data_IF_517149323447
#
_entry.id   IF_517149323447
#
_cell.length_a   1.000
_cell.length_b   1.000
_cell.length_c   1.000
_cell.angle_alpha   90.00
_cell.angle_beta   90.00
_cell.angle_gamma   90.00
#
_symmetry.space_group_name_H-M   'P 1'
#
loop_
_entity.id
_entity.type
_entity.pdbx_description
1 polymer ?
#
# COMPACT_ATOMS: atom_id res chain seq x y z
N UNK A 1 -8.37 -4.86 -63.23
CA UNK A 1 -7.23 -5.58 -63.15
C UNK A 1 -6.26 -6.07 -61.61
N UNK A 2 -6.05 -7.58 -61.97
CA UNK A 2 -5.38 -8.51 -60.76
C UNK A 2 -5.76 -8.14 -59.31
N UNK A 3 -5.79 -9.35 -58.66
CA UNK A 3 -5.24 -9.79 -57.06
C UNK A 3 -3.71 -9.91 -56.89
N UNK A 4 -3.14 -9.67 -55.65
CA UNK A 4 -2.58 -10.86 -55.01
C UNK A 4 -2.35 -9.96 -53.90
N UNK A 5 -2.31 -10.29 -52.44
CA UNK A 5 -1.92 -11.56 -51.95
C UNK A 5 -0.16 -11.25 -51.15
N UNK A 6 -0.03 -11.04 -49.94
CA UNK A 6 1.25 -11.24 -49.31
C UNK A 6 1.52 -11.98 -48.15
N UNK A 7 1.66 -12.84 -48.05
CA UNK A 7 1.64 -13.70 -46.97
C UNK A 7 2.40 -13.49 -45.46
N UNK A 8 1.61 -14.04 -44.50
CA UNK A 8 2.05 -14.15 -43.05
C UNK A 8 3.20 -15.44 -43.14
N UNK A 9 4.14 -14.80 -42.37
CA UNK A 9 5.00 -15.69 -41.41
C UNK A 9 4.92 -15.83 -40.40
N UNK A 10 4.53 -17.21 -40.23
CA UNK A 10 4.85 -17.44 -38.61
C UNK A 10 5.82 -18.55 -38.00
N UNK A 11 6.47 -17.99 -37.22
CA UNK A 11 7.84 -18.69 -37.15
C UNK A 11 6.96 -19.66 -35.54
N UNK A 12 7.10 -20.64 -35.58
CA UNK A 12 6.57 -21.30 -34.22
C UNK A 12 7.99 -22.21 -33.56
N UNK A 13 8.09 -21.90 -32.74
CA UNK A 13 9.35 -22.68 -31.70
C UNK A 13 8.74 -23.59 -31.51
N UNK A 14 9.64 -24.82 -31.24
CA UNK A 14 8.86 -26.30 -31.27
C UNK A 14 9.98 -26.35 -29.56
N UNK A 15 8.73 -26.20 -28.43
CA UNK A 15 9.18 -27.00 -27.06
C UNK A 15 9.17 -28.47 -27.15
N UNK A 16 10.42 -28.78 -27.14
CA UNK A 16 10.84 -30.43 -26.78
C UNK A 16 10.48 -30.46 -25.30
N UNK A 17 9.24 -31.30 -25.20
CA UNK A 17 9.24 -32.00 -23.79
C UNK A 17 9.85 -33.26 -23.74
N UNK A 18 10.63 -33.60 -22.54
CA UNK A 18 11.25 -34.44 -22.15
C UNK A 18 10.63 -35.67 -21.47
N UNK A 19 10.62 -36.46 -21.76
CA UNK A 19 9.76 -37.31 -20.77
C UNK A 19 10.59 -38.70 -20.23
N UNK A 20 10.06 -38.53 -18.35
CA UNK A 20 11.04 -39.53 -17.73
C UNK A 20 10.04 -41.20 -18.31
N UNK A 21 11.31 -41.80 -18.48
CA UNK A 21 10.34 -43.66 -18.27
C UNK A 21 11.52 -44.67 -18.05
N UNK A 22 11.09 -45.53 -17.23
CA UNK A 22 11.71 -46.00 -16.50
C UNK A 22 12.68 -47.28 -16.78
N UNK A 23 13.70 -48.13 -15.99
CA UNK A 23 14.28 -49.45 -16.31
C UNK A 23 15.13 -49.74 -16.97
N UNK A 24 16.22 -50.80 -16.53
CA UNK A 24 16.14 -51.39 -15.62
C UNK A 24 18.15 -52.18 -15.81
N UNK A 25 18.31 -52.72 -14.06
CA UNK A 25 19.44 -53.57 -14.73
C UNK A 25 20.41 -54.00 -14.80
N UNK A 26 21.43 -53.91 -13.62
CA UNK A 26 22.92 -54.51 -14.07
C UNK A 26 23.57 -54.87 -12.39
N UNK A 27 23.53 -55.77 -11.97
CA UNK A 27 24.13 -56.23 -10.84
C UNK A 27 25.63 -56.22 -10.44
N UNK A 28 25.96 -56.37 -9.49
CA UNK A 28 27.15 -57.05 -8.82
C UNK A 28 26.88 -57.11 -7.50
N UNK A 29 26.50 -57.58 -6.61
CA UNK A 29 27.50 -58.39 -5.56
C UNK A 29 28.04 -57.98 -4.27
N UNK A 30 27.61 -58.33 -3.65
CA UNK A 30 28.29 -58.86 -2.03
C UNK A 30 28.17 -58.17 -0.71
N UNK A 31 27.86 -58.23 0.60
CA UNK A 31 27.07 -59.52 1.12
C UNK A 31 27.48 -59.19 2.69
N UNK A 32 26.46 -60.06 3.23
CA UNK A 32 25.79 -60.39 4.68
C UNK A 32 26.41 -59.30 5.68
N UNK A 33 25.48 -59.31 6.82
CA UNK A 33 23.99 -60.33 7.24
C UNK A 33 23.11 -60.06 8.19
N UNK A 34 22.04 -60.89 8.54
CA UNK A 34 21.50 -61.13 9.62
C UNK A 34 20.83 -59.96 10.84
N UNK A 35 19.98 -59.70 11.31
CA UNK A 35 18.84 -60.60 10.83
C UNK A 35 17.66 -60.35 12.12
N UNK A 36 16.33 -61.02 11.66
CA UNK A 36 15.36 -61.17 12.58
C UNK A 36 14.02 -59.49 12.94
N UNK A 37 12.97 -59.93 12.41
CA UNK A 37 11.67 -60.19 12.58
C UNK A 37 11.35 -60.00 14.13
N UNK A 38 10.17 -59.86 14.43
CA UNK A 38 8.63 -59.67 14.06
C UNK A 38 7.84 -58.90 14.98
N UNK A 39 6.22 -58.49 14.67
CA UNK A 39 5.48 -58.71 13.44
C UNK A 39 4.05 -58.62 14.18
N UNK A 40 2.94 -57.26 13.80
CA UNK A 40 1.78 -57.54 13.63
C UNK A 40 1.33 -56.48 14.78
N UNK A 41 -0.13 -56.22 14.48
CA UNK A 41 -1.22 -56.27 13.44
C UNK A 41 -2.43 -55.13 14.33
N UNK A 42 -2.76 -54.72 13.39
CA UNK A 42 -4.07 -53.63 13.60
C UNK A 42 -5.33 -54.95 13.94
N UNK A 43 -6.69 -54.05 13.66
CA UNK A 43 -7.42 -53.72 12.72
C UNK A 43 -8.41 -52.40 13.56
N UNK A 44 -9.13 -51.85 12.52
CA UNK A 44 -9.63 -50.60 12.62
C UNK A 44 -11.46 -50.60 12.95
N UNK A 45 -12.04 -49.61 12.97
CA UNK A 45 -13.96 -49.77 13.01
C UNK A 45 -13.66 -48.19 13.92
N UNK A 46 -15.18 -47.53 13.13
CA UNK A 46 -16.21 -47.71 12.84
C UNK A 46 -16.58 -46.83 12.97
N UNK A 47 -17.84 -45.99 12.38
CA UNK A 47 -18.83 -45.20 11.93
C UNK A 47 -19.81 -44.47 13.13
N UNK A 48 -20.14 -43.18 13.20
CA UNK A 48 -21.38 -42.86 13.33
C UNK A 48 -22.47 -42.76 13.95
N UNK A 49 -22.71 -41.44 14.27
CA UNK A 49 -24.07 -40.97 14.89
C UNK A 49 -24.35 -39.56 14.84
N UNK A 50 -25.38 -39.10 15.14
CA UNK A 50 -26.04 -38.04 15.12
C UNK A 50 -27.57 -38.04 15.29
N UNK A 51 -28.51 -37.41 15.93
CA UNK A 51 -28.32 -36.01 16.93
C UNK A 51 -29.16 -36.68 18.16
N UNK A 52 -29.76 -35.33 19.27
CA UNK A 52 -31.15 -34.91 19.68
C UNK A 52 -30.36 -34.13 20.75
N UNK A 53 -31.70 -33.04 20.65
CA UNK A 53 -32.22 -31.61 21.70
C UNK A 53 -32.15 -31.42 23.23
N UNK A 54 -31.63 -31.05 23.85
CA UNK A 54 -32.54 -30.44 24.93
C UNK A 54 -32.18 -29.36 25.58
N UNK A 55 -32.45 -27.86 25.42
CA UNK A 55 -33.46 -27.42 26.19
C UNK A 55 -33.75 -26.58 27.69
N UNK A 56 -33.21 -25.00 27.45
CA UNK A 56 -33.27 -24.79 28.68
C UNK A 56 -33.01 -23.03 28.79
N UNK A 57 -34.20 -22.24 28.77
CA UNK A 57 -33.76 -21.00 29.04
C UNK A 57 -34.27 -20.09 30.34
N UNK A 58 -33.24 -19.16 31.12
CA UNK A 58 -33.68 -18.57 32.20
C UNK A 58 -34.35 -16.89 31.60
N UNK A 59 -34.96 -16.07 32.04
CA UNK A 59 -35.07 -14.68 31.75
C UNK A 59 -34.91 -14.93 33.66
N UNK A 60 -34.97 -13.46 34.46
CA UNK A 60 -35.13 -12.41 33.78
C UNK A 60 -35.24 -10.94 34.90
N UNK A 61 -35.13 -9.72 34.56
CA UNK A 61 -35.50 -8.62 35.60
C UNK A 61 -35.12 -8.39 36.53
N UNK A 62 -35.24 -6.97 37.28
CA UNK A 62 -35.67 -5.80 36.44
C UNK A 62 -35.64 -4.56 36.86
N UNK A 63 -36.18 -3.17 36.97
CA UNK A 63 -36.76 -1.99 37.63
C UNK A 63 -35.64 -1.08 38.16
N UNK A 64 -35.74 0.42 38.52
CA UNK A 64 -36.62 1.27 37.87
C UNK A 64 -36.31 2.62 38.66
N UNK A 65 -36.39 3.57 37.94
CA UNK A 65 -37.04 4.80 38.66
C UNK A 65 -36.16 5.91 38.14
N UNK A 66 -36.42 7.19 37.31
CA UNK A 66 -36.81 7.90 37.18
C UNK A 66 -36.45 9.37 37.63
N UNK A 67 -35.95 10.54 37.09
CA UNK A 67 -35.40 11.84 37.14
C UNK A 67 -36.36 12.98 38.36
N UNK A 68 -35.69 14.12 38.23
CA UNK A 68 -35.21 14.99 37.11
C UNK A 68 -34.65 16.59 37.29
N UNK A 69 -34.38 17.20 36.55
CA UNK A 69 -34.58 18.68 36.06
C UNK A 69 -33.33 19.23 36.81
N UNK A 70 -32.62 20.48 36.02
CA UNK A 70 -32.16 20.99 36.09
C UNK A 70 -31.56 21.94 34.86
N UNK A 71 -31.87 23.13 34.32
CA UNK A 71 -31.95 24.20 33.72
C UNK A 71 -31.37 25.29 34.31
N UNK A 72 -30.29 26.06 34.06
CA UNK A 72 -29.85 27.40 34.32
C UNK A 72 -29.59 28.04 33.29
N UNK A 73 -30.23 29.00 32.57
CA UNK A 73 -30.03 30.26 32.01
C UNK A 73 -29.76 31.31 32.99
N UNK A 74 -28.92 32.31 32.92
CA UNK A 74 -29.05 33.59 33.32
C UNK A 74 -27.50 34.01 33.64
N UNK A 75 -26.76 35.17 33.27
CA UNK A 75 -27.61 36.30 32.32
C UNK A 75 -26.34 37.30 31.45
N UNK A 76 -26.87 37.48 30.69
CA UNK A 76 -25.89 38.94 30.49
C UNK A 76 -26.06 39.98 31.47
N UNK A 77 -24.39 40.61 31.06
CA UNK A 77 -24.72 42.52 31.57
C UNK A 77 -23.04 42.57 31.16
N UNK A 78 -23.14 43.92 30.69
CA UNK A 78 -22.25 44.63 29.51
C UNK A 78 -21.15 45.37 30.09
N UNK A 79 -20.12 45.09 29.16
CA UNK A 79 -18.92 45.67 29.51
C UNK A 79 -17.87 45.81 28.44
N UNK A 80 -18.09 47.06 28.31
CA UNK A 80 -16.55 47.93 27.68
C UNK A 80 -16.31 47.14 26.13
N UNK A 81 -17.21 48.56 24.97
CA UNK A 81 -16.20 48.34 23.96
C UNK A 81 -14.63 48.84 24.03
N UNK A 82 -13.37 48.44 24.05
CA UNK A 82 -12.51 48.79 23.69
C UNK A 82 -11.92 47.85 22.45
N UNK A 83 -12.22 48.88 21.10
CA UNK A 83 -10.73 50.00 20.80
C UNK A 83 -9.82 48.48 19.68
N UNK A 84 -9.80 48.80 18.78
CA UNK A 84 -9.13 47.99 18.19
C UNK A 84 -8.20 48.14 17.79
N UNK A 85 -7.41 46.67 17.79
CA UNK A 85 -5.81 46.65 17.49
C UNK A 85 -6.53 46.03 16.15
N UNK A 86 -6.73 46.60 15.15
CA UNK A 86 -6.03 45.68 13.67
C UNK A 86 -4.63 45.17 13.31
N UNK A 87 -4.59 44.14 14.12
CA UNK A 87 -3.40 43.76 14.33
C UNK A 87 -3.02 43.06 12.86
N UNK A 88 -2.51 43.82 11.69
CA UNK A 88 -2.25 43.04 10.56
C UNK A 88 -1.26 41.81 10.93
N UNK A 89 -1.79 41.09 11.13
CA UNK A 89 -1.52 39.96 11.39
C UNK A 89 -0.84 39.30 9.93
N UNK A 90 0.45 39.43 9.72
CA UNK A 90 0.99 39.24 8.16
C UNK A 90 0.86 37.67 8.60
N UNK A 91 0.06 37.08 6.60
CA UNK A 91 -0.27 35.70 7.11
C UNK A 91 1.21 35.20 7.21
N UNK A 92 1.20 33.66 8.40
CA UNK A 92 2.78 33.37 8.11
C UNK A 92 3.01 33.00 7.04
N UNK A 93 3.75 33.22 6.47
CA UNK A 93 4.52 32.20 4.94
C UNK A 93 4.90 30.83 5.86
N UNK A 94 3.52 30.13 5.68
CA UNK A 94 3.63 29.45 6.58
C UNK A 94 4.44 28.27 6.28
N UNK A 95 5.45 27.79 7.21
CA UNK A 95 6.40 26.91 7.48
C UNK A 95 5.50 25.79 7.36
N UNK A 96 6.17 24.33 5.95
CA UNK A 96 5.50 23.32 6.12
C UNK A 96 5.63 22.35 6.99
N UNK A 97 3.93 22.08 7.86
CA UNK A 97 4.07 21.38 9.32
C UNK A 97 3.17 20.41 9.00
N UNK A 98 3.65 19.35 9.53
CA UNK A 98 2.89 18.05 9.60
C UNK A 98 1.31 18.26 10.03
N UNK A 99 0.86 19.00 10.55
CA UNK A 99 -0.68 19.50 10.87
C UNK A 99 -1.18 20.12 9.60
N UNK A 100 -0.30 20.82 8.77
CA UNK A 100 -1.01 20.97 7.12
C UNK A 100 -0.77 20.10 6.56
N UNK A 101 0.08 19.44 6.21
CA UNK A 101 -0.08 18.29 4.85
C UNK A 101 -1.13 17.02 5.85
N UNK A 102 -1.04 17.27 6.88
CA UNK A 102 -2.06 15.67 7.19
C UNK A 102 -4.04 16.20 7.42
N UNK A 103 -3.91 17.58 7.57
CA UNK A 103 -5.33 18.30 6.87
C UNK A 103 -5.55 18.19 5.68
N UNK A 104 -4.31 18.54 4.62
CA UNK A 104 -4.53 18.60 3.46
C UNK A 104 -4.85 17.23 2.85
N UNK A 105 -4.75 16.55 3.46
CA UNK A 105 -4.81 14.69 3.54
C UNK A 105 -6.45 14.54 3.30
N UNK A 106 -6.82 15.15 5.01
CA UNK A 106 -8.58 14.72 5.21
C UNK A 106 -9.34 15.81 4.29
N UNK A 107 -8.59 17.01 4.10
CA UNK A 107 -9.54 17.82 2.71
C UNK A 107 -9.91 17.25 1.75
N UNK A 108 -8.39 16.63 1.21
CA UNK A 108 -8.66 16.08 -0.40
C UNK A 108 -9.67 14.54 -0.43
N UNK A 109 -9.49 13.79 0.99
CA UNK A 109 -10.12 12.80 0.94
C UNK A 109 -11.83 13.26 0.90
N UNK A 110 -12.31 14.00 1.85
CA UNK A 110 -13.34 14.54 1.94
C UNK A 110 -13.94 14.84 0.54
N UNK A 111 -13.45 15.76 0.09
CA UNK A 111 -13.75 16.29 -1.58
C UNK A 111 -13.46 15.07 -2.22
N UNK A 112 -13.27 14.62 -2.29
CA UNK A 112 -13.24 13.16 -3.28
C UNK A 112 -14.25 11.91 -2.79
N UNK A 113 -14.49 12.24 -1.63
CA UNK A 113 -16.23 11.34 -0.94
C UNK A 113 -17.34 12.00 -1.54
N UNK A 114 -17.44 13.28 -1.32
CA UNK A 114 -18.61 14.00 -2.36
C UNK A 114 -18.10 14.50 -3.67
N UNK A 115 -17.21 14.40 -4.46
CA UNK A 115 -17.24 13.96 -5.66
C UNK A 115 -17.11 15.57 -6.38
N UNK A 116 -16.45 16.77 -5.35
CA UNK A 116 -16.19 18.12 -5.36
C UNK A 116 -15.11 18.22 -5.34
N UNK A 117 -14.22 18.98 -6.26
CA UNK A 117 -12.85 19.74 -5.22
C UNK A 117 -12.76 20.88 -5.22
N UNK A 118 -13.99 21.60 -5.25
CA UNK A 118 -14.30 23.17 -5.07
C UNK A 118 -13.65 23.62 -3.60
N UNK A 119 -13.48 22.54 -2.68
CA UNK A 119 -13.04 23.29 -1.21
C UNK A 119 -11.58 23.39 -1.01
N UNK A 120 -11.39 22.37 -1.93
CA UNK A 120 -9.78 22.57 -1.88
C UNK A 120 -8.54 23.45 -2.32
N UNK A 121 -7.73 23.98 -1.45
CA UNK A 121 -6.86 24.92 -1.71
C UNK A 121 -5.97 24.45 -2.63
N UNK A 122 -6.47 24.84 -4.06
CA UNK A 122 -5.43 24.04 -5.11
C UNK A 122 -4.87 25.53 -5.73
N UNK A 123 -3.31 25.59 -6.50
CA UNK A 123 -3.23 26.58 -6.67
C UNK A 123 -3.42 26.31 -8.29
N UNK A 124 -3.30 27.44 -8.79
CA UNK A 124 -3.23 28.28 -10.56
C UNK A 124 -2.49 27.33 -10.92
N UNK A 125 -2.69 26.34 -11.87
CA UNK A 125 -2.20 25.75 -12.89
C UNK A 125 -1.89 24.35 -12.03
N UNK A 126 -2.50 23.76 -11.03
CA UNK A 126 -2.39 22.53 -10.20
C UNK A 126 -2.19 21.64 -11.41
N UNK A 127 -1.03 20.77 -11.27
CA UNK A 127 -0.82 19.39 -12.20
C UNK A 127 -1.28 18.04 -11.12
N UNK A 128 -2.69 17.55 -11.37
CA UNK A 128 -3.52 16.42 -11.21
C UNK A 128 -2.91 15.35 -12.63
N UNK A 129 -2.54 13.80 -11.90
CA UNK A 129 -2.72 13.33 -12.54
C UNK A 129 -3.93 11.75 -12.35
N UNK A 130 -4.84 11.26 -12.68
CA UNK A 130 -4.98 9.62 -12.25
C UNK A 130 -4.00 8.73 -13.36
N UNK A 131 -3.58 7.87 -12.68
CA UNK A 131 -3.08 6.32 -13.31
C UNK A 131 -2.28 7.09 -14.51
N UNK A 132 -1.30 7.68 -14.23
CA UNK A 132 -0.39 8.44 -15.20
C UNK A 132 -1.29 9.46 -16.13
N UNK A 133 -2.38 8.91 -15.98
CA UNK A 133 -2.82 9.89 -17.10
C UNK A 133 -3.20 11.31 -16.59
N UNK A 134 -2.76 12.99 -17.40
CA UNK A 134 -3.23 14.44 -16.96
C UNK A 134 -4.49 14.69 -16.89
N UNK A 135 -5.47 15.30 -16.11
CA UNK A 135 -7.14 15.46 -16.42
C UNK A 135 -6.93 16.78 -15.39
N UNK A 136 -8.42 17.45 -15.47
CA UNK A 136 -8.84 18.29 -14.59
C UNK A 136 -9.29 17.59 -13.05
N UNK A 137 -8.76 18.08 -11.91
CA UNK A 137 -9.30 17.32 -10.96
C UNK A 137 -10.99 17.23 -10.66
N UNK A 138 -11.35 16.67 -10.21
CA UNK A 138 -13.22 15.99 -10.32
C UNK A 138 -13.35 15.35 -11.35
N UNK A 139 -12.71 15.50 -12.26
CA UNK A 139 -13.40 15.17 -13.84
C UNK A 139 -13.11 13.92 -14.36
N UNK A 140 -12.06 12.80 -13.06
CA UNK A 140 -11.84 11.42 -13.72
C UNK A 140 -12.83 10.71 -13.33
N UNK A 141 -12.97 9.34 -13.92
CA UNK A 141 -13.91 8.18 -13.33
C UNK A 141 -13.95 7.66 -11.67
N UNK A 142 -12.73 7.71 -11.35
CA UNK A 142 -12.64 7.52 -9.87
C UNK A 142 -13.25 9.02 -9.12
N UNK A 143 -12.76 10.25 -9.30
CA UNK A 143 -13.38 11.50 -8.49
C UNK A 143 -14.97 11.37 -8.54
N UNK A 144 -15.60 10.94 -9.59
CA UNK A 144 -17.21 11.32 -9.63
C UNK A 144 -17.97 9.77 -8.78
N UNK A 145 -16.76 9.12 -8.37
CA UNK A 145 -17.23 7.54 -8.26
C UNK A 145 -16.84 6.90 -6.77
N UNK A 146 -15.69 8.17 -6.12
CA UNK A 146 -15.06 7.36 -5.20
C UNK A 146 -16.21 7.46 -3.69
N UNK A 147 -16.26 6.73 -3.17
CA UNK A 147 -16.84 6.95 -1.84
C UNK A 147 -15.73 7.45 -0.35
N UNK A 148 -16.20 7.33 0.69
CA UNK A 148 -15.86 7.11 2.06
C UNK A 148 -14.26 6.52 1.98
N UNK A 149 -13.15 7.20 2.72
CA UNK A 149 -12.24 6.34 2.77
C UNK A 149 -12.46 5.87 4.06
N UNK A 150 -12.18 4.37 3.62
CA UNK A 150 -12.08 3.01 4.85
C UNK A 150 -11.08 3.01 5.59
N UNK A 151 -9.71 3.50 5.20
CA UNK A 151 -8.34 3.43 4.98
C UNK A 151 -7.47 4.14 4.30
N UNK A 152 -6.59 4.76 5.50
CA UNK A 152 -5.34 5.37 4.68
C UNK A 152 -3.64 4.97 5.79
N UNK A 153 -3.14 5.01 5.13
CA UNK A 153 -1.90 5.18 5.80
C UNK A 153 -0.66 6.28 5.28
N UNK A 154 -0.05 7.04 6.01
CA UNK A 154 0.17 8.28 5.60
C UNK A 154 1.71 8.64 5.68
N UNK A 155 2.14 9.34 4.67
CA UNK A 155 3.56 9.43 4.65
C UNK A 155 3.44 11.51 4.91
N UNK A 156 4.00 12.20 6.18
CA UNK A 156 4.17 13.72 5.97
C UNK A 156 5.69 13.85 5.89
N UNK A 157 6.46 14.63 4.95
CA UNK A 157 7.53 14.92 4.71
C UNK A 157 7.64 16.71 4.43
N UNK A 158 8.06 17.25 6.08
CA UNK A 158 7.99 18.65 5.95
C UNK A 158 8.85 19.44 5.18
N UNK A 159 10.11 18.97 5.06
CA UNK A 159 11.23 19.12 4.23
C UNK A 159 11.00 19.22 2.77
N UNK A 160 10.53 17.97 1.93
CA UNK A 160 10.25 18.14 0.86
C UNK A 160 8.56 18.81 0.38
N UNK A 161 8.00 19.37 1.15
CA UNK A 161 6.68 19.55 1.85
C UNK A 161 5.66 18.70 0.83
N UNK A 162 5.69 17.30 1.01
CA UNK A 162 5.01 16.72 -0.01
C UNK A 162 4.14 15.87 1.45
N UNK A 163 3.20 15.36 0.85
CA UNK A 163 2.38 14.46 1.55
C UNK A 163 2.16 12.87 1.00
N UNK A 164 2.23 12.05 1.56
CA UNK A 164 1.94 10.47 0.44
C UNK A 164 1.17 9.73 1.18
N UNK A 165 0.45 9.05 0.68
CA UNK A 165 -0.76 8.13 1.52
C UNK A 165 -1.18 6.93 0.71
N UNK A 166 -0.93 5.59 1.10
CA UNK A 166 -1.60 4.23 0.43
C UNK A 166 -2.72 3.97 1.17
N UNK A 167 -4.49 4.28 0.27
CA UNK A 167 -5.77 3.91 0.82
C UNK A 167 -6.21 2.36 0.34
N UNK A 168 -7.67 2.49 1.39
CA UNK A 168 -8.56 1.81 1.00
C UNK A 168 -9.72 2.51 0.51
N UNK A 169 -10.42 2.77 -0.44
CA UNK A 169 -11.25 3.93 -1.44
C UNK A 169 -12.25 2.95 -2.00
N UNK A 170 -13.70 2.89 -1.63
CA UNK A 170 -15.03 2.44 -2.53
C UNK A 170 -14.63 2.84 -3.77
N UNK A 171 -15.22 2.31 -4.99
CA UNK A 171 -15.46 2.84 -6.40
C UNK A 171 -16.67 2.16 -6.83
N UNK A 172 -18.09 2.22 -6.95
CA UNK A 172 -18.73 1.76 -7.11
C UNK A 172 -19.21 0.19 -6.44
N UNK A 173 -19.06 0.21 -5.46
CA UNK A 173 -18.99 -0.70 -3.84
C UNK A 173 -17.85 -1.70 -4.26
N UNK A 174 -17.07 -1.77 -5.35
CA UNK A 174 -15.52 -2.34 -5.43
C UNK A 174 -15.08 -1.39 -3.77
N UNK A 175 -14.27 -2.18 -3.31
CA UNK A 175 -12.78 -1.56 -2.72
C UNK A 175 -11.58 -1.92 -3.42
N UNK A 176 -10.81 -0.04 -3.30
CA UNK A 176 -9.87 -0.12 -4.10
C UNK A 176 -8.41 0.40 -3.41
N UNK A 177 -7.17 -0.60 -3.85
CA UNK A 177 -6.36 -0.16 -3.58
C UNK A 177 -5.98 1.41 -4.19
N UNK A 178 -5.40 2.45 -3.26
CA UNK A 178 -5.33 3.71 -3.92
C UNK A 178 -3.83 4.40 -3.47
N UNK A 179 -2.81 4.66 -4.64
CA UNK A 179 -1.71 5.34 -3.42
C UNK A 179 -2.09 6.74 -3.96
N UNK A 180 -1.60 8.03 -3.45
CA UNK A 180 -2.02 9.45 -3.41
C UNK A 180 -0.33 10.18 -2.86
N UNK A 181 0.11 10.81 -4.38
CA UNK A 181 1.21 11.84 -3.16
C UNK A 181 0.18 13.51 -3.82
N UNK A 182 0.67 14.79 -3.17
CA UNK A 182 0.02 15.74 -2.74
C UNK A 182 1.57 16.73 -2.96
N UNK A 183 2.05 17.62 -3.40
CA UNK A 183 2.95 18.42 -3.51
C UNK A 183 2.28 19.53 -3.17
N UNK A 184 2.95 20.61 -1.97
CA UNK A 184 2.20 22.01 -1.25
C UNK A 184 3.56 22.74 -1.62
N UNK A 185 3.04 23.88 -2.17
CA UNK A 185 3.41 25.05 -2.18
C UNK A 185 3.17 26.25 -1.47
N UNK A 186 3.32 27.30 -0.70
CA UNK A 186 2.08 28.44 0.15
C UNK A 186 0.79 28.09 0.36
N UNK A 187 1.00 26.84 1.02
CA UNK A 187 -0.41 25.91 1.31
C UNK A 187 -1.33 25.72 0.86
N UNK A 188 -0.88 25.41 -0.75
CA UNK A 188 -1.59 25.09 -1.91
C UNK A 188 -1.20 24.13 -2.76
N UNK A 189 -1.95 23.23 -3.08
CA UNK A 189 -1.59 21.99 -3.52
C UNK A 189 -1.27 22.42 -5.02
N UNK A 190 -0.24 21.61 -5.63
CA UNK A 190 0.33 22.32 -6.52
C UNK A 190 0.78 20.86 -7.36
N UNK A 191 0.82 19.75 -6.88
CA UNK A 191 0.89 18.62 -7.69
C UNK A 191 -0.19 17.62 -6.73
N UNK A 192 -0.75 16.67 -8.03
CA UNK A 192 -1.24 15.11 -7.52
C UNK A 192 -1.79 14.29 -7.85
N UNK A 193 -1.02 13.39 -7.51
CA UNK A 193 -1.01 12.24 -8.18
C UNK A 193 -1.07 11.56 -7.41
N UNK A 194 -2.44 10.33 -8.03
CA UNK A 194 -2.96 8.89 -7.68
C UNK A 194 -2.86 7.94 -8.79
N UNK A 195 -2.85 6.67 -7.79
CA UNK A 195 -2.81 5.46 -8.72
C UNK A 195 -3.95 4.60 -8.03
N UNK A 196 -5.08 4.18 -9.07
CA UNK A 196 -6.22 3.47 -8.61
C UNK A 196 -5.90 2.32 -8.91
N UNK A 197 -6.19 1.29 -8.55
CA UNK A 197 -5.76 -0.26 -9.03
C UNK A 197 -7.39 -0.82 -8.87
N UNK A 198 -8.10 -0.89 -10.34
CA UNK A 198 -9.08 -1.70 -10.28
C UNK A 198 -8.60 -3.31 -10.86
N UNK A 199 -9.69 -4.18 -10.34
CA UNK A 199 -9.57 -5.39 -10.52
C UNK A 199 -9.37 -5.63 -12.30
N UNK A 200 -8.01 -5.95 -12.48
CA UNK A 200 -7.55 -6.75 -13.98
C UNK A 200 -6.24 -5.55 -14.05
N UNK A 201 -6.17 -4.39 -13.30
CA UNK A 201 -4.95 -3.56 -13.60
C UNK A 201 -3.83 -3.92 -13.54
N UNK A 202 -3.43 -4.83 -12.55
CA UNK A 202 -1.89 -5.47 -13.16
C UNK A 202 -1.50 -6.57 -13.10
N UNK A 203 -1.26 -7.00 -14.55
CA UNK A 203 -0.94 -7.89 -15.22
C UNK A 203 0.03 -8.35 -14.77
N UNK A 204 1.27 -8.38 -14.63
CA UNK A 204 2.59 -8.96 -14.72
C UNK A 204 2.48 -10.44 -14.30
N UNK A 205 3.44 -11.21 -14.78
CA UNK A 205 3.76 -12.51 -14.80
C UNK A 205 3.88 -13.12 -13.12
N UNK A 206 4.33 -12.28 -12.47
CA UNK A 206 4.08 -12.43 -10.92
C UNK A 206 3.02 -11.70 -10.16
N UNK A 207 2.70 -11.11 -11.26
CA UNK A 207 1.13 -9.97 -10.49
C UNK A 207 0.53 -11.05 -9.32
N UNK A 208 0.11 -10.41 -8.09
CA UNK A 208 -1.18 -10.83 -7.31
C UNK A 208 -2.43 -10.50 -7.80
N UNK A 209 -3.51 -10.81 -7.49
CA UNK A 209 -4.63 -10.30 -6.96
C UNK A 209 -4.75 -9.45 -5.96
N UNK A 210 -5.34 -8.56 -5.82
CA UNK A 210 -5.60 -7.16 -4.79
C UNK A 210 -6.37 -7.78 -3.88
N UNK A 211 -5.74 -7.63 -2.93
CA UNK A 211 -6.81 -7.51 -1.30
C UNK A 211 -6.80 -6.64 -0.58
N UNK A 212 -7.75 -5.81 -0.93
CA UNK A 212 -7.79 -4.28 0.21
C UNK A 212 -8.09 -4.32 1.19
N UNK A 213 -8.88 -5.42 1.68
CA UNK A 213 -9.32 -6.12 3.18
C UNK A 213 -8.04 -6.34 3.78
N UNK A 214 -6.88 -6.87 3.17
CA UNK A 214 -5.47 -7.43 3.65
C UNK A 214 -4.82 -5.74 4.40
N UNK A 215 -4.65 -5.15 3.31
CA UNK A 215 -4.76 -3.18 3.72
C UNK A 215 -4.88 -2.94 5.15
N UNK A 216 -6.04 -3.33 5.37
CA UNK A 216 -6.76 -2.76 6.62
C UNK A 216 -6.28 -3.48 7.51
N UNK A 217 -6.60 -4.92 7.43
CA UNK A 217 -5.93 -5.88 8.71
C UNK A 217 -4.62 -5.36 9.04
N UNK A 218 -4.00 -5.65 7.94
CA UNK A 218 -2.44 -5.54 8.87
C UNK A 218 -1.60 -4.26 9.56
N UNK A 219 -2.69 -3.07 9.19
CA UNK A 219 -2.66 -1.77 9.53
C UNK A 219 -2.05 -1.87 11.19
N UNK A 220 -2.80 -2.09 12.19
CA UNK A 220 -2.42 -2.11 13.73
C UNK A 220 -1.47 -2.99 13.74
N UNK A 221 -0.83 -3.94 13.15
CA UNK A 221 0.13 -4.83 13.43
C UNK A 221 1.31 -4.36 13.35
N UNK A 222 1.52 -3.08 12.14
CA UNK A 222 2.72 -2.03 11.40
C UNK A 222 2.44 -0.69 12.47
N UNK A 223 1.76 -0.31 12.83
CA UNK A 223 1.52 1.19 13.26
C UNK A 223 1.98 2.46 12.17
N UNK A 224 1.17 2.24 11.16
CA UNK A 224 1.89 3.49 10.18
C UNK A 224 1.45 4.94 10.77
N UNK A 225 0.78 4.83 11.67
CA UNK A 225 0.31 6.37 12.37
C UNK A 225 1.07 6.43 13.63
N UNK A 226 1.73 5.61 14.40
CA UNK A 226 2.60 5.81 14.95
C UNK A 226 3.98 6.49 15.19
N UNK A 227 4.16 7.18 15.67
CA UNK A 227 5.34 7.94 16.04
C UNK A 227 6.71 6.98 16.51
N UNK A 228 7.66 6.77 16.05
CA UNK A 228 8.87 5.90 16.47
C UNK A 228 9.50 6.98 17.37
N UNK A 229 10.02 6.05 18.72
CA UNK A 229 10.91 6.79 19.66
C UNK A 229 11.82 7.47 18.88
N UNK A 230 11.80 8.58 19.60
CA UNK A 230 13.16 9.61 19.04
C UNK A 230 14.87 8.99 18.69
N UNK A 231 15.13 8.24 19.99
CA UNK A 231 16.28 7.12 19.82
C UNK A 231 16.24 6.18 18.80
N UNK A 232 15.39 5.80 18.05
CA UNK A 232 14.83 4.55 17.18
C UNK A 232 14.31 5.52 15.86
N UNK A 233 13.82 6.64 15.56
CA UNK A 233 13.97 7.31 14.72
C UNK A 233 14.96 7.15 13.26
N UNK A 234 15.04 6.78 12.25
CA UNK A 234 15.64 6.95 10.86
C UNK A 234 15.72 8.43 10.54
N UNK A 235 17.20 9.32 10.30
CA UNK A 235 17.09 10.26 9.49
C UNK A 235 17.17 9.83 8.51
N UNK A 236 16.53 11.37 7.71
CA UNK A 236 16.24 11.86 6.28
C UNK A 236 16.89 10.71 5.45
N UNK A 237 18.22 11.00 5.63
CA UNK A 237 19.11 10.25 4.78
C UNK A 237 19.07 8.65 4.80
N UNK A 238 18.69 8.39 5.82
CA UNK A 238 18.67 6.30 6.28
C UNK A 238 17.30 6.13 5.13
N UNK A 239 16.14 7.11 5.65
CA UNK A 239 14.93 6.40 5.05
C UNK A 239 15.14 6.65 3.74
N UNK A 240 15.66 7.40 2.77
CA UNK A 240 16.07 7.95 1.30
C UNK A 240 16.62 7.03 0.57
N UNK A 241 17.97 6.90 1.71
CA UNK A 241 18.79 5.92 0.99
C UNK A 241 18.44 4.63 0.85
N UNK A 242 17.99 3.82 1.84
CA UNK A 242 17.44 2.89 1.99
C UNK A 242 16.24 2.49 0.32
N UNK A 243 14.91 3.41 0.70
CA UNK A 243 14.21 3.32 -0.94
C UNK A 243 15.02 3.56 -1.78
N UNK A 244 15.80 4.15 -2.24
CA UNK A 244 16.62 4.41 -3.58
C UNK A 244 17.29 3.33 -3.86
N UNK A 245 18.09 2.71 -2.52
CA UNK A 245 18.82 1.36 -2.81
C UNK A 245 17.79 -0.25 -2.99
N UNK A 246 16.46 -0.04 -2.16
CA UNK A 246 15.42 -0.79 -2.60
C UNK A 246 14.75 -1.10 -4.30
N UNK A 247 15.04 -0.20 -4.86
CA UNK A 247 14.43 0.22 -6.27
C UNK A 247 15.65 -0.46 -7.01
N UNK A 248 17.40 -0.03 -6.33
CA UNK A 248 18.07 -0.04 -7.74
C UNK A 248 18.58 -1.35 -7.13
N UNK A 249 18.28 -2.21 -6.03
CA UNK A 249 18.81 -3.36 -6.03
C UNK A 249 17.82 -4.59 -6.29
N UNK A 250 16.49 -3.94 -6.96
CA UNK A 250 15.59 -5.37 -7.47
C UNK A 250 15.94 -6.03 -8.66
N UNK A 251 15.89 -7.39 -8.54
CA UNK A 251 15.18 -7.74 -7.62
C UNK A 251 15.98 -8.72 -6.39
N UNK A 252 17.43 -8.81 -6.35
CA UNK A 252 17.87 -8.65 -5.31
C UNK A 252 17.83 -8.58 -3.97
N UNK A 253 16.91 -7.47 -4.16
CA UNK A 253 16.24 -6.89 -2.39
C UNK A 253 17.44 -6.13 -1.64
N UNK A 254 16.58 -5.66 -0.65
CA UNK A 254 17.80 -5.05 0.43
C UNK A 254 17.73 -5.94 1.73
N UNK A 255 18.72 -5.68 2.45
CA UNK A 255 18.66 -5.74 4.03
C UNK A 255 18.02 -5.26 4.87
N UNK A 256 18.39 -5.58 6.62
CA UNK A 256 17.78 -4.42 7.37
C UNK A 256 16.53 -4.82 7.62
N UNK A 257 16.13 -5.71 7.28
CA UNK A 257 14.45 -6.27 7.68
C UNK A 257 13.93 -6.95 8.80
N UNK A 258 13.11 -6.83 9.30
CA UNK A 258 12.89 -7.19 10.99
C UNK A 258 12.23 -8.74 10.53
N UNK A 259 12.33 -9.60 11.26
CA UNK A 259 11.78 -11.33 11.03
C UNK A 259 9.98 -10.96 10.86
N UNK A 260 9.48 -10.48 11.13
CA UNK A 260 7.94 -10.23 10.91
C UNK A 260 7.52 -9.29 9.68
N UNK A 261 8.54 -8.66 9.06
CA UNK A 261 8.18 -8.01 8.29
C UNK A 261 7.51 -8.17 6.64
N UNK A 262 6.69 -7.52 6.47
CA UNK A 262 5.29 -8.07 5.23
C UNK A 262 5.53 -7.03 4.37
N UNK A 263 5.34 -7.91 2.88
CA UNK A 263 5.14 -7.12 1.99
C UNK A 263 4.06 -7.43 1.55
N UNK A 264 3.17 -6.54 0.82
CA UNK A 264 1.60 -6.42 0.42
C UNK A 264 1.89 -5.57 -0.81
N UNK A 265 1.41 -6.12 -2.17
CA UNK A 265 1.76 -5.50 -3.42
C UNK A 265 -0.44 -5.26 -3.42
N UNK A 266 -0.71 -4.33 -3.67
CA UNK A 266 -1.86 -4.38 -4.20
C UNK A 266 -2.93 -4.62 -3.13
N UNK A 267 -2.28 -5.13 -1.43
CA UNK A 267 -2.69 -5.91 -0.83
C UNK A 267 -2.58 -7.61 -1.03
N UNK A 268 -2.57 -7.60 -2.13
CA UNK A 268 -2.18 -9.47 -2.54
C UNK A 268 -0.70 -9.70 -1.94
N UNK A 269 -0.39 -10.96 -1.84
CA UNK A 269 0.78 -11.76 -1.98
C UNK A 269 1.14 -12.38 -0.33
N UNK A 270 1.16 -10.97 0.42
CA UNK A 270 1.66 -11.10 2.30
C UNK A 270 2.93 -12.33 2.09
N UNK A 271 3.81 -11.45 1.56
CA UNK A 271 5.60 -11.71 1.14
C UNK A 271 6.13 -11.70 2.49
N UNK A 272 7.10 -12.75 2.81
CA UNK A 272 8.04 -12.22 3.69
C UNK A 272 9.11 -10.88 2.74
N UNK A 273 9.08 -10.09 3.70
CA UNK A 273 10.22 -8.97 2.97
C UNK A 273 12.22 -9.31 2.77
N UNK A 274 11.93 -10.62 3.35
CA UNK A 274 13.05 -11.68 3.22
C UNK A 274 13.19 -11.95 1.87
N UNK A 275 12.09 -12.97 1.37
CA UNK A 275 12.56 -13.38 0.10
C UNK A 275 12.82 -13.16 -1.06
N UNK A 276 13.84 -13.85 -1.68
CA UNK A 276 14.62 -13.14 -2.87
C UNK A 276 15.50 -12.22 -2.59
N UNK A 277 15.67 -11.81 -0.89
CA UNK A 277 17.11 -11.00 -0.72
C UNK A 277 18.19 -11.39 -1.03
N UNK A 278 19.59 -10.78 -2.00
CA UNK A 278 20.88 -11.48 -1.60
C UNK A 278 21.55 -10.92 -0.70
N UNK A 279 21.09 -10.10 -0.02
CA UNK A 279 22.12 -9.15 1.30
C UNK A 279 23.58 -9.00 1.20
N UNK A 280 23.84 -9.01 -0.19
CA UNK A 280 25.28 -8.74 -0.29
C UNK A 280 26.19 -7.52 -0.64
N UNK A 281 26.54 -6.98 0.54
CA UNK A 281 26.95 -5.36 0.00
C UNK A 281 27.56 -4.98 -1.49
N UNK A 282 26.86 -4.17 -1.60
CA UNK A 282 27.04 -3.59 -3.37
C UNK A 282 26.64 -4.03 -4.40
N UNK A 283 25.51 -5.04 -4.04
CA UNK A 283 24.89 -5.34 -4.62
C UNK A 283 23.58 -4.73 -5.58
N UNK A 284 23.41 -3.64 -6.22
CA UNK A 284 22.84 -3.99 -7.63
C UNK A 284 22.71 -4.46 -8.36
N UNK A 285 21.97 -6.17 -8.53
CA UNK A 285 22.42 -6.77 -9.54
C UNK A 285 22.42 -6.30 -10.66
N UNK A 286 22.87 -6.42 -11.50
CA UNK A 286 23.32 -5.96 -13.12
C UNK A 286 21.93 -6.05 -13.92
N UNK A 287 20.70 -6.64 -13.31
CA UNK A 287 19.55 -6.96 -14.26
C UNK A 287 18.64 -5.90 -14.04
N UNK A 288 18.15 -4.76 -13.90
CA UNK A 288 16.91 -4.10 -13.49
C UNK A 288 17.21 -3.34 -12.91
N UNK A 289 17.18 -1.48 -13.31
CA UNK A 289 17.86 -0.81 -12.21
C UNK A 289 16.32 0.13 -12.22
N UNK A 290 16.11 0.46 -11.22
CA UNK A 290 14.64 1.60 -11.23
C UNK A 290 15.00 2.63 -10.13
N UNK A 291 14.89 3.80 -10.84
CA UNK A 291 15.14 5.10 -10.20
C UNK A 291 13.90 5.74 -9.89
N UNK A 292 13.60 5.84 -8.27
CA UNK A 292 12.49 6.61 -8.17
C UNK A 292 12.32 8.10 -9.10
N UNK A 293 11.21 8.48 -9.25
CA UNK A 293 11.15 9.97 -9.69
C UNK A 293 11.31 10.63 -8.47
N UNK A 294 10.48 10.14 -7.48
CA UNK A 294 9.95 11.29 -6.34
C UNK A 294 10.26 10.17 -4.94
N UNK A 295 10.66 10.80 -4.20
CA UNK A 295 11.23 10.03 -2.77
C UNK A 295 10.68 11.07 -1.78
N UNK A 296 9.75 10.39 -0.39
CA UNK A 296 9.29 11.45 0.35
C UNK A 296 9.75 10.33 1.36
N UNK A 297 10.19 11.25 3.04
CA UNK A 297 10.92 10.46 3.91
C UNK A 297 9.77 11.18 4.90
N UNK A 298 9.31 10.77 5.93
CA UNK A 298 8.55 11.26 6.96
C UNK A 298 9.82 10.27 8.86
N UNK A 299 10.30 10.99 9.10
CA UNK A 299 11.60 10.55 10.15
C UNK A 299 10.74 10.43 11.30
N UNK A 300 8.98 11.44 11.54
CA UNK A 300 8.74 11.18 12.81
C UNK A 300 7.92 9.53 13.29
N UNK A 301 6.73 9.56 11.86
CA UNK A 301 6.46 7.97 12.02
C UNK A 301 7.73 6.64 11.37
N UNK A 302 8.71 7.42 10.46
CA UNK A 302 9.96 6.21 10.01
C UNK A 302 9.68 5.54 8.74
N UNK A 303 8.53 6.39 7.73
CA UNK A 303 8.23 6.06 6.79
C UNK A 303 8.94 6.70 5.15
N UNK A 304 9.28 6.01 4.52
CA UNK A 304 9.69 6.25 3.29
C UNK A 304 8.90 5.82 2.62
N UNK A 305 8.58 6.96 1.21
CA UNK A 305 7.88 6.29 -0.07
C UNK A 305 8.81 6.76 -1.04
N UNK A 306 8.71 5.79 -2.19
CA UNK A 306 9.30 6.04 -3.32
C UNK A 306 8.42 6.03 -4.25
N UNK A 307 8.31 7.25 -5.48
CA UNK A 307 7.26 6.62 -6.46
C UNK A 307 8.33 6.51 -7.82
N UNK A 308 8.06 5.24 -8.47
CA UNK A 308 8.80 5.02 -9.74
C UNK A 308 8.08 4.55 -10.90
N UNK A 309 8.40 4.46 -12.51
CA UNK A 309 8.47 3.27 -13.11
C UNK A 309 8.82 1.94 -12.98
N UNK A 310 8.24 0.81 -12.52
CA UNK A 310 8.57 -0.16 -12.04
C UNK A 310 8.47 -1.17 -13.80
N UNK A 311 9.37 -1.94 -14.32
CA UNK A 311 9.71 -2.30 -15.69
C UNK A 311 10.12 -3.75 -15.67
N UNK A 312 10.02 -4.01 -14.71
CA UNK A 312 10.76 -6.02 -14.34
C UNK A 312 10.27 -6.42 -15.16
N UNK A 313 10.35 -6.85 -16.38
CA UNK A 313 9.87 -8.13 -16.87
C UNK A 313 8.29 -7.81 -17.69
N UNK A 314 8.20 -6.26 -17.85
CA UNK A 314 6.77 -5.79 -18.20
C UNK A 314 6.85 -4.54 -19.06
N UNK A 315 5.97 -3.91 -19.75
CA UNK A 315 6.16 -2.40 -20.48
C UNK A 315 6.08 -1.34 -19.79
N UNK A 316 6.17 -1.83 -18.27
CA UNK A 316 6.25 -0.78 -16.93
C UNK A 316 4.80 -0.11 -16.47
N UNK A 317 5.24 -0.64 -14.93
CA UNK A 317 4.19 0.35 -14.03
C UNK A 317 4.08 1.63 -12.90
N UNK A 318 3.21 2.00 -12.98
CA UNK A 318 3.34 3.19 -12.24
C UNK A 318 3.17 2.58 -10.56
N UNK A 319 4.38 3.12 -10.02
CA UNK A 319 4.68 2.33 -8.86
C UNK A 319 4.45 3.17 -7.47
N UNK A 320 3.78 2.99 -6.57
CA UNK A 320 4.32 3.85 -5.39
C UNK A 320 4.80 2.47 -4.00
N UNK A 321 5.73 2.52 -3.78
CA UNK A 321 6.39 2.10 -2.63
C UNK A 321 6.31 2.84 -1.56
N UNK A 322 5.66 2.35 -0.59
CA UNK A 322 5.70 2.30 1.43
C UNK A 322 6.43 1.79 2.02
N UNK A 323 7.44 1.93 2.92
CA UNK A 323 8.19 1.31 4.02
C UNK A 323 7.91 2.23 5.68
N UNK A 324 7.84 0.88 6.37
CA UNK A 324 8.30 1.40 7.77
C UNK A 324 9.49 1.11 8.60
N UNK A 325 10.39 1.92 8.65
CA UNK A 325 11.26 1.65 9.93
C UNK A 325 11.35 2.65 10.79
N UNK A 326 12.19 1.80 11.91
CA UNK A 326 12.22 2.30 12.80
C UNK A 326 13.60 1.34 13.59
N UNK A 327 14.28 2.01 14.77
CA UNK A 327 15.78 0.84 15.13
C UNK A 327 16.73 0.37 14.45
N UNK A 328 16.83 1.08 13.58
CA UNK A 328 17.89 0.70 11.92
C UNK A 328 17.14 -0.43 10.63
N UNK A 329 15.71 -1.08 11.01
CA UNK A 329 15.06 -1.89 10.74
C UNK A 329 13.95 -1.98 9.78
N UNK A 330 13.60 -2.47 8.62
CA UNK A 330 12.12 -2.36 8.14
C UNK A 330 11.11 -3.22 8.15
N UNK A 331 10.28 -2.47 9.05
CA UNK A 331 8.97 -3.44 9.46
C UNK A 331 7.70 -4.32 8.57
N UNK A 332 7.77 -3.54 7.39
CA UNK A 332 6.73 -3.25 6.57
C UNK A 332 7.19 -2.85 4.99
N UNK A 333 6.82 -3.33 4.03
CA UNK A 333 7.03 -2.92 2.74
C UNK A 333 5.37 -2.67 1.76
N UNK A 334 5.14 -1.86 1.97
CA UNK A 334 3.42 -1.78 1.05
C UNK A 334 3.93 -1.17 -0.34
N UNK A 335 3.25 -1.72 -1.34
CA UNK A 335 3.24 -1.34 -2.91
C UNK A 335 1.86 -0.89 -3.79
N UNK A 336 1.84 -0.13 -3.82
CA UNK A 336 0.61 0.27 -4.69
C UNK A 336 0.76 0.38 -6.16
N UNK A 337 0.59 -0.43 -7.20
CA UNK A 337 1.16 -0.43 -8.65
C UNK A 337 -0.29 -0.57 -9.54
N UNK A 338 0.15 -0.02 -10.71
CA UNK A 338 -0.52 -0.52 -11.84
C UNK A 338 -0.19 -0.44 -12.92
N UNK A 339 -0.48 -0.98 -14.37
CA UNK A 339 -0.11 -1.07 -15.67
C UNK A 339 -0.28 0.27 -16.30
N UNK A 340 0.65 0.84 -16.35
CA UNK A 340 0.87 2.15 -17.30
C UNK A 340 1.82 2.49 -18.53
N UNK A 341 2.40 1.23 -19.03
CA UNK A 341 3.07 0.91 -20.58
C UNK A 341 4.01 2.00 -20.15
N UNK A 342 4.60 1.88 -18.75
CA UNK A 342 6.00 2.81 -18.02
C UNK A 342 5.86 4.25 -18.44
N UNK A 343 4.46 5.03 -18.67
CA UNK A 343 4.22 6.27 -18.20
C UNK A 343 4.14 6.43 -17.00
N UNK A 344 4.29 7.45 -16.44
CA UNK A 344 4.62 8.13 -15.38
C UNK A 344 3.30 9.30 -15.11
N UNK A 345 3.03 10.25 -16.30
CA UNK A 345 2.53 11.32 -16.09
C UNK A 345 3.05 12.53 -15.63
N UNK A 346 4.52 12.39 -15.51
CA UNK A 346 5.22 13.39 -14.37
C UNK A 346 6.34 14.16 -15.93
N UNK A 347 6.35 13.46 -16.78
CA UNK A 347 7.54 13.68 -18.05
C UNK A 347 7.49 15.39 -17.79
#
# INVERSE_FOLDING_TARGET
MNHNSFRSLGVALALTLVACGPGQNGDATGGTGSGGASGGQSPAGGAGGTPQETGGASSGGASGGAGPSGGTSSGGGPGAATGGASGSGGAPGGDCTRELLDGLLDDYFAALAVGDPSSLPLAEGVKFTENAMQAEIGTTDFWMNAGEVKHSQRALDTEACSAGAQAVIPEGGVDLPVALRIKVEGSEMTEIETIVVRPGDYTASFAVASDPAAIMAISDDIGWHDEVPEAERATREELTSWIDKYFRAFPSGVCDVTGACKRLENGGGNFSCRTGASCSAGDPGSDGTFIPRVILADEVRGIAIGLTIFDFMTDGHLDMHMIKMSGGEVHAVHAILRDTNGVSGWE
#
